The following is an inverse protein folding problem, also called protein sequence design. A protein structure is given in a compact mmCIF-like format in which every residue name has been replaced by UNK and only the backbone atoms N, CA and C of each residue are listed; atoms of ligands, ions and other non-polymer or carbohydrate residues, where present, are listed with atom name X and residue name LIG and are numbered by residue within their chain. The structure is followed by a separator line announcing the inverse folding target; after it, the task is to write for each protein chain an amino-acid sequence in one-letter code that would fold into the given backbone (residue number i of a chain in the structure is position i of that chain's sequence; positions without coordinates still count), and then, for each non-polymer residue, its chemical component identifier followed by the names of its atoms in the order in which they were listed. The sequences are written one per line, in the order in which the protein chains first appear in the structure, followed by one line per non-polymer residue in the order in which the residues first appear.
data_IF_782254833340
#
_entry.id   IF_782254833340
#
_cell.length_a   1.000
_cell.length_b   1.000
_cell.length_c   1.000
_cell.angle_alpha   90.00
_cell.angle_beta   90.00
_cell.angle_gamma   90.00
#
_symmetry.space_group_name_H-M   'P 1'
#
loop_
_entity.id
_entity.type
_entity.pdbx_description
1 polymer ?
#
# COMPACT_ATOMS: atom_id res chain seq x y z
N UNK A 1 11.35 -10.76 -8.75
CA UNK A 1 10.54 -9.88 -7.58
C UNK A 1 9.25 -10.58 -8.59
N UNK A 2 8.08 -11.24 -8.38
CA UNK A 2 7.18 -11.02 -8.69
C UNK A 2 5.70 -10.95 -7.91
N UNK A 3 4.83 -9.57 -8.65
CA UNK A 3 3.71 -9.15 -7.43
C UNK A 3 2.55 -10.34 -7.28
N UNK A 4 2.34 -10.26 -6.45
CA UNK A 4 0.92 -11.58 -5.92
C UNK A 4 -0.08 -10.87 -5.28
N UNK A 5 -1.27 -11.24 -5.32
CA UNK A 5 -2.65 -10.64 -4.95
C UNK A 5 -2.16 -10.69 -3.25
N UNK A 6 -2.70 -9.53 -2.92
CA UNK A 6 -2.31 -9.16 -1.54
C UNK A 6 -1.16 -8.44 -1.23
N UNK A 7 -0.12 -8.17 -1.99
CA UNK A 7 0.96 -7.20 -2.17
C UNK A 7 0.94 -6.14 -2.12
N UNK A 8 1.43 -5.07 -1.07
CA UNK A 8 1.10 -4.16 -0.90
C UNK A 8 2.53 -3.18 -1.93
N UNK A 9 1.91 -2.55 -3.20
CA UNK A 9 2.79 -2.18 -3.89
C UNK A 9 2.71 -0.10 -3.66
N UNK A 10 4.61 -0.10 -3.36
CA UNK A 10 5.11 1.46 -3.09
C UNK A 10 5.09 2.41 -4.74
N UNK A 11 4.48 2.97 -4.48
CA UNK A 11 5.14 4.04 -5.88
C UNK A 11 5.48 5.31 -5.57
N UNK A 12 6.36 5.77 -6.82
CA UNK A 12 7.46 6.93 -6.72
C UNK A 12 6.97 7.89 -7.63
N UNK A 13 6.18 9.24 -7.10
CA UNK A 13 5.47 9.91 -7.60
C UNK A 13 4.53 9.83 -9.09
N UNK A 14 3.78 9.30 -8.45
CA UNK A 14 2.57 8.68 -9.49
C UNK A 14 1.62 9.76 -10.30
N UNK A 15 1.36 10.53 -8.99
CA UNK A 15 0.22 12.03 -10.03
C UNK A 15 1.16 12.49 -11.19
N UNK A 16 0.43 12.73 -12.25
CA UNK A 16 1.14 13.44 -13.42
C UNK A 16 1.05 15.02 -13.23
N UNK A 17 1.99 15.51 -13.61
CA UNK A 17 2.20 16.99 -13.36
C UNK A 17 0.95 18.17 -13.30
N UNK A 18 0.28 17.62 -14.33
CA UNK A 18 -0.97 18.18 -14.30
C UNK A 18 -1.86 18.15 -13.72
N UNK A 19 -2.28 17.55 -12.94
CA UNK A 19 -2.83 16.69 -12.02
C UNK A 19 -2.29 17.25 -10.02
N UNK A 20 -1.52 18.18 -10.41
CA UNK A 20 -0.77 18.42 -8.95
C UNK A 20 -1.27 20.17 -9.06
N UNK A 21 -1.13 20.49 -7.74
CA UNK A 21 -1.37 21.44 -7.25
C UNK A 21 -0.21 22.15 -7.11
N UNK A 22 1.33 21.58 -7.39
CA UNK A 22 2.59 22.31 -7.27
C UNK A 22 3.30 20.96 -8.24
N UNK A 23 3.79 21.52 -9.52
CA UNK A 23 4.09 20.32 -10.50
C UNK A 23 5.87 19.82 -9.71
N UNK A 24 5.94 20.35 -8.67
CA UNK A 24 7.36 20.11 -8.11
C UNK A 24 7.51 19.32 -6.81
N UNK A 25 5.50 19.15 -5.84
CA UNK A 25 5.41 18.34 -4.81
C UNK A 25 5.73 16.72 -5.56
N UNK A 26 6.22 16.35 -4.77
CA UNK A 26 6.85 14.36 -4.82
C UNK A 26 5.04 13.71 -4.59
N UNK A 27 4.76 12.82 -5.18
CA UNK A 27 3.09 12.64 -4.66
C UNK A 27 3.42 10.42 -5.07
N UNK A 28 4.28 10.47 -4.05
CA UNK A 28 3.94 9.27 -3.58
C UNK A 28 3.19 8.62 -3.17
N UNK A 29 3.06 7.19 -3.62
CA UNK A 29 1.36 6.46 -3.42
C UNK A 29 1.57 5.02 -2.95
N UNK A 30 1.04 4.53 -2.09
CA UNK A 30 0.74 2.91 -1.96
C UNK A 30 -0.68 2.47 -2.53
N UNK A 31 -0.44 0.88 -2.70
CA UNK A 31 -2.17 0.38 -3.18
C UNK A 31 -1.56 -1.06 -2.55
N UNK A 32 -2.98 -2.08 -2.93
CA UNK A 32 -3.29 -3.35 -2.67
C UNK A 32 -3.10 -4.04 -4.05
N UNK A 33 -2.17 -4.77 -4.15
CA UNK A 33 -2.38 -5.59 -5.32
C UNK A 33 -3.50 -6.90 -5.19
N UNK A 34 -4.58 -6.45 -6.39
CA UNK A 34 -5.99 -7.63 -6.39
C UNK A 34 -5.73 -8.20 -7.34
N UNK A 35 -4.66 -8.20 -8.49
CA UNK A 35 -4.77 -9.24 -9.66
C UNK A 35 -3.49 -9.04 -9.91
N UNK A 36 -2.67 -10.10 -11.07
CA UNK A 36 -1.69 -9.93 -11.49
C UNK A 36 -1.82 -10.27 -13.11
N UNK A 37 -1.48 -10.09 -14.34
CA UNK A 37 -1.54 -10.45 -15.32
C UNK A 37 -0.08 -9.78 -15.99
N UNK A 38 -0.50 -10.55 -17.48
CA UNK A 38 0.79 -10.33 -18.56
C UNK A 38 1.76 -8.50 -18.86
N UNK A 39 0.35 -7.75 -18.86
CA UNK A 39 0.34 -6.70 -19.02
C UNK A 39 0.63 -5.60 -17.34
N UNK A 40 0.82 -6.04 -16.46
CA UNK A 40 0.64 -5.23 -14.95
C UNK A 40 -0.21 -6.19 -14.30
N UNK A 41 -0.50 -5.08 -13.37
CA UNK A 41 -1.12 -5.85 -12.01
C UNK A 41 -2.75 -4.97 -11.96
N UNK A 42 -3.63 -5.22 -10.89
CA UNK A 42 -4.65 -4.12 -10.81
C UNK A 42 -4.36 -4.28 -9.32
N UNK A 43 -4.66 -2.98 -8.73
CA UNK A 43 -4.52 -2.37 -7.22
C UNK A 43 -5.42 -1.88 -7.00
N UNK A 44 -5.99 -1.94 -5.51
CA UNK A 44 -7.30 -1.20 -5.19
C UNK A 44 -6.29 0.12 -4.26
N UNK A 45 -6.55 1.44 -4.68
CA UNK A 45 -6.01 2.37 -4.04
C UNK A 45 -6.66 3.24 -4.18
N UNK A 46 -6.12 4.18 -3.13
CA UNK A 46 -6.96 5.43 -2.22
C UNK A 46 -6.72 6.85 -3.23
N UNK A 47 -7.28 7.84 -3.40
CA UNK A 47 -6.94 8.74 -3.90
C UNK A 47 -6.46 8.90 -5.66
N UNK A 48 -7.51 8.01 -6.26
CA UNK A 48 -6.77 7.77 -7.45
C UNK A 48 -6.95 9.45 -8.30
N UNK A 49 -5.40 9.37 -9.04
CA UNK A 49 -5.77 10.75 -9.74
C UNK A 49 -5.39 12.48 -9.24
N UNK A 50 -5.37 11.68 -7.60
CA UNK A 50 -5.40 13.21 -6.88
C UNK A 50 -6.88 13.99 -6.49
N UNK A 51 -8.18 12.54 -6.76
CA UNK A 51 -9.68 13.35 -6.90
C UNK A 51 -10.31 13.12 -5.96
N UNK A 52 -9.25 12.14 -4.71
CA UNK A 52 -9.80 11.63 -3.20
C UNK A 52 -10.97 10.87 -3.69
N UNK A 53 -10.66 9.69 -4.88
CA UNK A 53 -11.22 8.81 -4.89
C UNK A 53 -10.92 7.22 -4.66
N UNK A 54 -11.05 6.25 -4.22
CA UNK A 54 -11.19 5.06 -4.14
C UNK A 54 -11.34 4.11 -5.02
N UNK A 55 -10.39 3.15 -5.49
CA UNK A 55 -10.68 2.48 -6.59
C UNK A 55 -9.88 1.47 -6.78
N UNK A 56 -9.84 0.27 -7.94
CA UNK A 56 -9.15 -0.92 -8.41
C UNK A 56 -8.61 -0.02 -9.50
N UNK A 57 -7.51 0.21 -10.19
CA UNK A 57 -7.19 0.51 -11.13
C UNK A 57 -5.80 -0.47 -11.70
N UNK A 58 -5.52 -0.64 -13.16
CA UNK A 58 -4.44 -1.29 -14.24
C UNK A 58 -3.06 -0.24 -14.19
N UNK A 59 -2.32 -1.00 -13.46
CA UNK A 59 -0.97 -0.20 -13.37
C UNK A 59 -0.29 -1.42 -14.35
N UNK A 60 0.95 -0.56 -15.11
CA UNK A 60 1.96 -1.03 -15.86
C UNK A 60 2.84 -1.72 -15.14
N UNK A 61 3.59 -2.94 -15.18
CA UNK A 61 4.84 -3.23 -14.70
C UNK A 61 5.96 -2.53 -14.92
N UNK A 62 6.69 -2.10 -13.90
CA UNK A 62 7.81 -1.10 -13.56
C UNK A 62 7.81 0.38 -13.88
N UNK A 63 6.63 1.35 -13.98
CA UNK A 63 6.29 2.61 -14.06
C UNK A 63 6.40 2.77 -12.55
N UNK A 64 7.13 4.01 -12.58
CA UNK A 64 6.72 4.79 -11.17
C UNK A 64 6.29 3.64 -9.94
N UNK A 65 7.01 2.76 -10.07
CA UNK A 65 7.47 1.33 -8.67
C UNK A 65 8.84 1.98 -8.27
N UNK A 66 8.72 1.66 -7.00
CA UNK A 66 9.73 2.18 -5.90
C UNK A 66 9.66 0.33 -5.94
N UNK A 67 8.78 -0.24 -5.19
CA UNK A 67 8.88 -2.21 -5.04
C UNK A 67 7.52 -2.32 -3.62
N UNK A 68 7.65 -3.84 -3.98
CA UNK A 68 6.80 -4.58 -3.26
C UNK A 68 6.69 -4.84 -1.89
N UNK A 69 5.93 -4.76 -0.91
CA UNK A 69 6.15 -5.37 0.25
C UNK A 69 4.87 -6.92 0.57
N UNK A 70 5.60 -7.77 0.80
CA UNK A 70 5.11 -9.20 1.15
C UNK A 70 5.25 -9.72 2.51
N UNK A 71 3.71 -9.37 3.05
CA UNK A 71 3.51 -10.13 4.16
C UNK A 71 3.48 -11.70 4.31
N UNK A 72 4.40 -12.52 4.76
CA UNK A 72 3.83 -13.71 5.13
C UNK A 72 2.31 -13.87 5.27
N UNK A 73 2.09 -15.28 4.36
CA UNK A 73 0.95 -15.60 4.58
C UNK A 73 0.97 -16.56 6.36
N UNK A 74 2.05 -16.42 6.66
CA UNK A 74 1.52 -17.01 8.22
C UNK A 74 2.63 -16.21 9.20
N UNK A 75 2.56 -14.67 8.93
CA UNK A 75 2.57 -13.66 9.81
C UNK A 75 1.47 -13.71 11.39
N UNK A 76 1.96 -13.78 12.52
CA UNK A 76 1.15 -13.31 13.16
C UNK A 76 1.37 -12.01 13.75
N UNK A 77 0.51 -11.24 14.03
CA UNK A 77 1.13 -10.11 15.05
C UNK A 77 0.94 -11.15 16.31
N UNK A 78 2.32 -10.52 16.92
CA UNK A 78 2.73 -10.89 18.40
C UNK A 78 2.34 -9.82 19.30
N UNK A 79 1.28 -9.05 18.99
CA UNK A 79 0.95 -8.15 20.21
C UNK A 79 1.46 -6.62 20.49
N UNK A 80 3.10 -6.66 19.57
CA UNK A 80 3.62 -5.52 20.06
C UNK A 80 2.78 -4.28 19.86
N UNK A 81 2.59 -2.66 20.53
CA UNK A 81 2.02 -1.47 19.39
C UNK A 81 3.16 -0.78 19.26
N UNK A 82 3.50 0.13 17.99
CA UNK A 82 4.19 1.29 18.24
C UNK A 82 3.71 2.18 18.35
N UNK A 83 3.88 3.17 19.62
CA UNK A 83 3.43 4.78 19.42
C UNK A 83 4.23 5.74 18.72
N UNK A 84 3.73 5.82 17.56
CA UNK A 84 4.53 6.66 16.66
C UNK A 84 4.91 8.09 16.74
N UNK A 85 4.00 8.20 17.64
CA UNK A 85 3.94 10.01 18.54
C UNK A 85 4.61 9.98 19.63
N UNK A 86 5.18 9.10 20.41
CA UNK A 86 5.90 8.87 22.01
C UNK A 86 7.56 8.24 21.32
N UNK A 87 7.56 7.21 20.32
CA UNK A 87 8.53 6.94 19.86
C UNK A 87 8.89 5.01 20.53
N UNK A 88 7.39 5.27 21.77
CA UNK A 88 7.64 3.82 22.68
C UNK A 88 7.23 3.01 21.86
N UNK A 89 7.38 1.48 22.08
CA UNK A 89 7.29 0.46 22.06
C UNK A 89 6.37 -0.13 23.25
N UNK A 90 5.04 -0.37 23.04
CA UNK A 90 4.44 -0.56 24.09
C UNK A 90 3.36 -2.29 23.53
N UNK A 91 4.05 -3.74 24.69
CA UNK A 91 3.35 -4.99 24.64
C UNK A 91 2.21 -4.31 25.06
N UNK A 92 1.05 -4.91 24.49
CA UNK A 92 -0.51 -5.49 25.33
C UNK A 92 -0.71 -6.63 24.80
N UNK A 93 -0.98 -7.40 26.01
CA UNK A 93 -1.59 -8.75 26.01
C UNK A 93 -2.68 -8.70 25.00
N UNK A 94 -2.34 -9.81 24.25
CA UNK A 94 -2.71 -10.18 23.34
C UNK A 94 -4.34 -10.90 23.78
N UNK A 95 -5.59 -10.55 23.74
CA UNK A 95 -6.64 -11.54 24.20
C UNK A 95 -7.42 -11.52 23.11
N UNK A 96 -7.29 -12.71 22.48
CA UNK A 96 -8.11 -13.25 21.41
C UNK A 96 -9.33 -13.35 21.88
N UNK A 97 -10.21 -12.42 21.22
CA UNK A 97 -11.07 -12.41 21.01
C UNK A 97 -12.55 -13.68 19.84
N UNK A 98 -12.83 -14.58 20.88
CA UNK A 98 -13.68 -15.52 20.93
C UNK A 98 -14.61 -14.82 19.96
N UNK A 99 -14.77 -15.33 18.71
CA UNK A 99 -16.20 -14.87 18.07
C UNK A 99 -17.91 -15.59 18.44
N UNK A 100 -18.38 -14.59 18.38
CA UNK A 100 -19.79 -14.93 19.30
C UNK A 100 -20.36 -15.76 18.54
#
# INVERSE_FOLDING_TARGET
FLPARGDIVIYRNIVPPEKKDDVNTPTDHMGIVVFVDQNGFQAAEGNIGNENMSGVIHRKHHVNIEGFIRIDGKYEYDGWKYDYKSGEIRTEPFTPTVPV
#
